data_IF_152264500533
#
_entry.id   IF_152264500533
#
_cell.length_a   1.000
_cell.length_b   1.000
_cell.length_c   1.000
_cell.angle_alpha   90.00
_cell.angle_beta   90.00
_cell.angle_gamma   90.00
#
_symmetry.space_group_name_H-M   'P 1'
#
loop_
_entity.id
_entity.type
_entity.pdbx_description
1 polymer ?
#
# COMPACT_ATOMS: atom_id res chain seq x y z
N UNK A 1 15.95 20.90 0.59
CA UNK A 1 17.00 19.61 0.24
C UNK A 1 16.21 18.94 -0.81
N UNK A 2 17.20 18.89 -1.79
CA UNK A 2 16.95 18.06 -3.27
C UNK A 2 16.77 16.00 -2.59
N UNK A 3 16.04 15.78 -2.29
CA UNK A 3 15.57 14.28 -2.20
C UNK A 3 15.63 13.92 -3.59
N UNK A 4 16.97 14.05 -4.42
CA UNK A 4 16.54 13.04 -5.37
C UNK A 4 17.31 11.67 -5.65
N UNK A 5 17.13 10.78 -4.85
CA UNK A 5 17.34 9.42 -5.01
C UNK A 5 17.21 8.58 -2.95
N UNK A 6 16.03 8.54 -2.92
CA UNK A 6 15.98 7.41 -1.77
C UNK A 6 16.49 6.06 -2.10
N UNK A 7 16.57 5.72 -3.51
CA UNK A 7 17.55 4.60 -3.52
C UNK A 7 18.85 4.66 -3.38
N UNK A 8 19.67 5.33 -3.22
CA UNK A 8 20.89 5.73 -3.15
C UNK A 8 21.41 6.55 -1.66
N UNK A 9 20.24 6.04 -0.56
CA UNK A 9 19.97 6.77 0.86
C UNK A 9 20.88 5.82 1.67
N UNK A 10 22.18 6.21 2.16
CA UNK A 10 22.37 5.21 3.13
C UNK A 10 21.68 5.55 4.48
N UNK A 11 21.09 4.41 5.01
CA UNK A 11 20.46 4.87 6.27
C UNK A 11 21.27 5.04 7.78
N UNK A 12 20.72 5.90 8.09
CA UNK A 12 21.69 6.20 9.62
C UNK A 12 21.02 4.90 10.86
N UNK A 13 21.33 3.74 9.88
CA UNK A 13 20.90 2.52 10.81
C UNK A 13 22.58 2.37 10.91
N UNK A 14 23.19 1.44 12.24
CA UNK A 14 23.90 1.24 12.63
C UNK A 14 24.75 0.65 11.13
N UNK A 15 25.95 0.78 10.76
CA UNK A 15 26.89 0.25 9.74
C UNK A 15 25.93 0.18 8.64
N UNK A 16 25.74 1.11 8.11
CA UNK A 16 25.67 1.02 6.20
C UNK A 16 24.22 -0.06 5.40
N UNK A 17 23.54 -0.30 6.31
CA UNK A 17 22.24 -1.02 6.66
C UNK A 17 21.19 -0.60 4.76
N UNK A 18 21.13 -1.46 4.00
CA UNK A 18 20.43 -0.74 3.19
C UNK A 18 19.18 -1.63 3.32
N UNK A 19 17.72 -1.30 3.41
CA UNK A 19 16.40 -2.32 3.35
C UNK A 19 16.11 -2.89 2.24
N UNK A 20 16.65 -2.31 0.73
CA UNK A 20 16.60 -2.97 -0.72
C UNK A 20 17.65 -4.61 -0.63
N UNK A 21 18.32 -4.64 0.11
CA UNK A 21 18.89 -5.88 0.03
C UNK A 21 18.59 -7.51 0.87
N UNK A 22 18.97 -8.56 0.80
CA UNK A 22 19.05 -9.40 1.72
C UNK A 22 19.64 -9.02 3.18
N UNK A 23 18.81 -8.62 3.88
CA UNK A 23 19.70 -7.73 5.43
C UNK A 23 20.54 -8.78 5.72
N UNK A 24 22.40 -8.50 4.85
CA UNK A 24 23.01 -9.24 6.10
C UNK A 24 23.19 -8.30 7.13
N UNK A 25 23.01 -8.76 8.19
CA UNK A 25 23.40 -8.11 9.86
C UNK A 25 25.02 -8.10 9.60
N UNK A 26 26.10 -6.96 9.76
CA UNK A 26 27.21 -6.84 10.21
C UNK A 26 27.43 -7.15 11.76
N UNK A 27 28.37 -7.83 12.05
CA UNK A 27 28.77 -8.01 13.31
C UNK A 27 28.65 -7.18 14.27
N UNK A 28 27.06 -7.47 15.10
CA UNK A 28 26.98 -7.02 16.51
C UNK A 28 25.19 -5.95 16.33
N UNK A 29 25.07 -5.97 15.33
CA UNK A 29 23.07 -5.45 14.75
C UNK A 29 22.64 -5.98 14.41
N UNK A 30 21.80 -7.09 14.94
CA UNK A 30 20.08 -7.64 14.85
C UNK A 30 18.95 -7.37 14.06
N UNK A 31 18.64 -6.98 12.72
CA UNK A 31 17.63 -6.55 12.30
C UNK A 31 16.93 -7.86 11.90
N UNK A 32 15.81 -7.78 12.13
CA UNK A 32 14.49 -8.86 12.56
C UNK A 32 13.66 -8.68 11.24
N UNK A 33 13.64 -8.66 10.41
CA UNK A 33 13.06 -8.51 9.62
C UNK A 33 12.12 -9.56 9.17
N UNK A 34 12.39 -11.12 8.74
CA UNK A 34 12.06 -12.40 8.91
C UNK A 34 12.02 -13.11 9.53
N UNK A 35 11.20 -14.47 9.58
CA UNK A 35 11.74 -15.23 10.49
C UNK A 35 13.02 -16.55 9.96
N UNK A 36 13.66 -16.39 11.57
CA UNK A 36 13.29 -17.17 12.22
C UNK A 36 13.42 -16.26 14.00
N UNK A 37 13.92 -15.32 14.11
CA UNK A 37 13.99 -14.36 14.66
C UNK A 37 12.92 -13.55 15.50
N UNK A 38 12.08 -13.60 15.39
CA UNK A 38 10.56 -12.93 15.84
C UNK A 38 10.18 -13.88 16.85
N UNK A 39 10.16 -15.26 16.67
CA UNK A 39 10.11 -15.97 17.34
C UNK A 39 11.20 -16.00 18.94
N UNK A 40 12.07 -15.82 18.41
CA UNK A 40 13.14 -15.57 19.20
C UNK A 40 13.12 -14.37 20.39
N UNK A 41 12.59 -13.21 19.71
CA UNK A 41 12.57 -12.28 20.04
C UNK A 41 11.26 -12.02 21.23
N UNK A 42 10.05 -12.52 20.46
CA UNK A 42 9.13 -12.25 21.18
C UNK A 42 9.28 -13.63 22.34
N UNK A 43 9.86 -14.72 22.87
CA UNK A 43 10.72 -15.55 23.82
C UNK A 43 11.73 -15.44 24.69
N UNK A 44 12.05 -13.87 23.88
CA UNK A 44 12.84 -12.58 25.27
C UNK A 44 12.39 -12.10 26.06
N UNK A 45 11.45 -11.18 25.05
CA UNK A 45 10.04 -10.81 25.92
C UNK A 45 9.58 -11.26 27.00
N UNK A 46 9.00 -12.58 26.48
CA UNK A 46 8.21 -13.26 27.14
C UNK A 46 8.87 -13.75 28.18
N UNK A 47 9.89 -14.65 28.18
CA UNK A 47 10.60 -15.24 29.05
C UNK A 47 11.60 -14.32 30.68
N UNK A 48 11.53 -13.30 29.77
CA UNK A 48 12.34 -12.30 30.69
C UNK A 48 11.68 -11.83 31.75
N UNK A 49 10.31 -11.32 31.40
CA UNK A 49 9.54 -11.23 32.35
C UNK A 49 8.03 -11.37 32.21
N UNK A 50 7.83 -12.33 31.21
CA UNK A 50 6.20 -12.88 31.49
C UNK A 50 6.27 -14.59 32.00
N UNK A 51 7.15 -14.71 33.09
CA UNK A 51 6.64 -16.12 33.80
C UNK A 51 5.68 -15.40 34.79
N UNK A 52 4.33 -16.03 33.96
CA UNK A 52 3.19 -15.88 34.84
C UNK A 52 3.39 -16.76 35.74
N UNK A 53 4.13 -16.12 36.82
CA UNK A 53 4.31 -17.29 38.00
C UNK A 53 3.27 -17.28 38.82
N UNK A 54 2.26 -17.88 38.66
CA UNK A 54 0.52 -18.15 39.06
C UNK A 54 0.97 -19.09 40.19
N UNK A 55 2.37 -19.33 40.55
CA UNK A 55 2.59 -20.26 42.11
C UNK A 55 3.58 -19.27 42.98
N UNK A 56 4.25 -18.11 42.04
CA UNK A 56 5.52 -17.29 43.30
C UNK A 56 5.02 -16.63 44.03
N UNK A 57 4.96 -16.28 44.97
CA UNK A 57 4.64 -15.06 46.92
C UNK A 57 5.19 -14.04 46.39
N UNK A 58 6.39 -14.20 45.61
CA UNK A 58 6.78 -12.75 45.36
C UNK A 58 6.71 -12.18 44.31
N UNK A 59 6.56 -10.57 44.28
CA UNK A 59 6.24 -9.80 43.16
C UNK A 59 7.85 -9.35 42.26
N UNK A 60 7.98 -9.55 41.41
CA UNK A 60 9.50 -9.02 40.34
C UNK A 60 9.58 -7.93 39.90
N UNK A 61 10.08 -7.25 39.85
CA UNK A 61 10.89 -6.11 39.05
C UNK A 61 10.62 -6.15 37.32
N UNK A 62 9.59 -5.44 36.70
CA UNK A 62 9.35 -5.87 35.55
C UNK A 62 7.95 -6.94 35.24
N UNK A 63 7.76 -7.56 35.87
CA UNK A 63 6.69 -8.35 36.25
C UNK A 63 5.47 -7.96 35.58
N UNK A 64 4.31 -8.68 34.84
CA UNK A 64 2.87 -8.48 34.86
C UNK A 64 2.20 -9.61 35.91
N UNK A 65 1.23 -8.50 36.65
CA UNK A 65 0.59 -9.18 37.61
C UNK A 65 -0.74 -9.23 37.35
N UNK A 66 -1.79 -9.96 37.25
CA UNK A 66 -3.13 -9.46 37.31
C UNK A 66 -3.70 -9.12 38.93
N UNK A 67 -4.45 -8.02 39.05
CA UNK A 67 -4.65 -6.89 39.93
C UNK A 67 -6.14 -6.81 40.23
N UNK A 68 -6.87 -6.75 41.38
CA UNK A 68 -7.97 -5.75 41.41
C UNK A 68 -7.73 -4.51 42.48
N UNK A 69 -8.43 -3.70 41.99
CA UNK A 69 -8.47 -2.51 42.55
C UNK A 69 -9.20 -2.70 43.74
N UNK A 70 -8.45 -2.22 44.83
CA UNK A 70 -9.22 -2.39 46.12
C UNK A 70 -9.58 -0.95 46.61
N UNK A 71 -9.38 0.20 46.34
CA UNK A 71 -9.67 1.24 46.52
C UNK A 71 -8.67 2.50 45.75
N UNK A 72 -10.24 3.73 45.65
CA UNK A 72 -8.83 4.90 44.46
C UNK A 72 -9.48 6.33 45.32
N UNK A 73 -8.43 6.64 45.74
CA UNK A 73 -8.37 8.18 46.05
C UNK A 73 -7.86 9.01 44.64
N UNK A 74 -7.92 10.41 45.43
CA UNK A 74 -8.12 11.47 43.65
C UNK A 74 -6.89 11.13 43.11
N UNK A 75 -5.62 10.72 43.13
CA UNK A 75 -4.71 10.91 42.59
C UNK A 75 -3.34 9.42 42.99
N UNK A 76 -4.01 8.56 43.64
CA UNK A 76 -3.82 7.11 44.20
C UNK A 76 -4.73 6.06 43.77
N UNK A 77 -4.68 4.89 43.57
CA UNK A 77 -4.92 3.60 43.52
C UNK A 77 -4.41 2.49 44.21
N UNK A 78 -4.99 1.67 45.01
CA UNK A 78 -4.68 0.33 45.78
C UNK A 78 -5.12 -0.52 45.00
N UNK A 79 -4.35 -1.70 44.84
CA UNK A 79 -4.76 -2.94 43.68
C UNK A 79 -3.95 -4.28 44.44
N UNK A 80 -4.42 -5.12 44.40
CA UNK A 80 -4.31 -6.44 45.29
C UNK A 80 -3.95 -7.95 44.44
N UNK A 81 -2.83 -8.44 44.02
CA UNK A 81 -2.77 -9.07 43.70
C UNK A 81 -3.36 -10.66 43.58
N UNK A 82 -3.84 -11.71 42.96
CA UNK A 82 -3.76 -12.92 43.49
C UNK A 82 -3.35 -13.81 44.62
N UNK A 83 -1.94 -13.08 44.61
CA UNK A 83 -1.32 -13.14 45.27
C UNK A 83 -1.35 -12.72 47.24
N UNK A 84 -2.79 -11.60 47.26
CA UNK A 84 -2.71 -11.13 48.14
C UNK A 84 -1.35 -9.59 48.83
N UNK A 85 -0.86 -9.61 47.76
CA UNK A 85 0.37 -8.47 47.42
C UNK A 85 -0.16 -7.05 47.26
N UNK A 86 -0.09 -6.03 47.91
CA UNK A 86 -0.09 -4.56 47.65
C UNK A 86 0.11 -4.17 46.66
N UNK A 87 0.11 -3.57 45.43
CA UNK A 87 0.33 -2.81 44.28
C UNK A 87 0.10 -1.31 44.44
N UNK A 88 0.79 -0.28 44.61
CA UNK A 88 0.59 0.53 44.70
C UNK A 88 0.67 1.41 42.55
N UNK A 89 -0.44 2.16 42.45
CA UNK A 89 -0.75 2.97 41.50
C UNK A 89 -0.92 4.26 41.24
N UNK A 90 0.27 5.15 40.79
CA UNK A 90 -0.07 6.60 40.78
C UNK A 90 -1.25 6.47 39.16
N UNK A 91 -2.30 7.45 39.49
CA UNK A 91 -3.43 7.68 38.96
C UNK A 91 -2.72 9.12 37.81
N UNK A 92 -2.40 9.37 38.61
CA UNK A 92 -1.94 11.35 37.96
C UNK A 92 -1.37 10.71 36.63
N UNK A 93 -0.12 9.91 37.03
CA UNK A 93 0.56 9.37 36.52
C UNK A 93 -0.33 8.53 34.79
N UNK A 94 -0.86 7.38 35.52
CA UNK A 94 -1.29 6.90 34.50
C UNK A 94 -2.41 7.61 33.29
N UNK A 95 -3.16 8.63 33.86
CA UNK A 95 -4.30 9.57 32.73
C UNK A 95 -3.27 10.70 32.22
N UNK A 96 -2.34 10.94 32.43
CA UNK A 96 -1.50 11.58 32.08
C UNK A 96 -0.78 10.52 30.70
N UNK A 97 -0.40 9.69 31.25
CA UNK A 97 0.49 8.83 29.92
C UNK A 97 -0.53 7.89 29.27
N UNK A 98 -1.83 8.07 29.40
CA UNK A 98 -3.05 7.61 28.57
C UNK A 98 -3.52 8.64 28.08
N UNK A 99 -3.76 9.92 28.28
CA UNK A 99 -3.86 11.50 27.41
C UNK A 99 -2.85 10.98 25.92
N UNK A 100 -1.64 11.28 26.97
CA UNK A 100 0.01 11.33 25.52
C UNK A 100 -0.58 10.24 24.41
N UNK A 101 -1.04 9.30 24.95
CA UNK A 101 -0.53 7.79 24.10
C UNK A 101 -2.28 7.64 23.58
N UNK A 102 -3.35 8.68 23.80
CA UNK A 102 -4.72 8.49 23.20
C UNK A 102 -4.98 7.14 23.59
N UNK A 103 -4.73 6.58 24.46
CA UNK A 103 -5.80 5.81 25.20
C UNK A 103 -7.01 5.86 26.16
N UNK A 104 -7.88 5.03 25.81
CA UNK A 104 -9.08 5.28 25.88
C UNK A 104 -9.89 4.64 27.03
N UNK A 105 -10.66 4.74 27.47
CA UNK A 105 -11.32 3.60 28.10
C UNK A 105 -10.63 2.61 29.68
N UNK A 106 -9.83 3.49 30.42
CA UNK A 106 -8.97 2.81 31.55
C UNK A 106 -9.66 3.41 32.11
N UNK A 107 -10.89 2.26 33.25
CA UNK A 107 -11.17 2.89 34.34
C UNK A 107 -10.37 2.34 35.47
N UNK A 108 -10.70 3.26 36.48
CA UNK A 108 -10.03 2.86 37.79
C UNK A 108 -11.10 2.67 38.94
N UNK A 109 -11.90 1.65 39.31
CA UNK A 109 -12.98 1.46 39.95
C UNK A 109 -12.95 0.25 40.72
N UNK A 110 -13.35 0.31 42.37
CA UNK A 110 -13.14 -0.56 43.17
C UNK A 110 -13.71 -1.77 43.00
N UNK A 111 -12.85 -3.07 42.80
CA UNK A 111 -13.50 -4.36 42.22
C UNK A 111 -12.84 -4.96 41.05
N UNK A 112 -12.45 -3.40 40.27
CA UNK A 112 -11.78 -3.64 38.91
C UNK A 112 -11.15 -4.78 38.62
N UNK A 113 -11.05 -5.74 37.98
CA UNK A 113 -9.66 -6.94 37.76
C UNK A 113 -9.04 -6.19 36.16
N UNK A 114 -7.38 -5.62 36.84
CA UNK A 114 -6.73 -5.40 35.73
C UNK A 114 -5.49 -5.57 35.64
N UNK A 115 -5.01 -6.04 34.55
CA UNK A 115 -3.36 -6.10 34.29
C UNK A 115 -2.03 -5.27 34.35
N UNK A 116 -1.33 -5.45 35.65
CA UNK A 116 -0.38 -3.65 35.95
C UNK A 116 0.90 -4.72 36.25
N UNK A 117 1.71 -4.16 34.92
CA UNK A 117 3.40 -4.08 35.32
C UNK A 117 3.88 -3.77 36.24
N UNK A 118 4.78 -4.50 37.17
CA UNK A 118 4.58 -4.20 38.41
C UNK A 118 6.65 -3.69 38.84
N UNK A 119 7.32 -2.62 39.38
CA UNK A 119 8.33 -2.01 39.59
C UNK A 119 8.41 -2.12 40.81
N UNK A 120 9.45 -2.49 41.16
CA UNK A 120 10.20 -2.61 42.89
C UNK A 120 10.78 -0.54 42.94
N UNK A 121 9.90 -0.18 44.01
CA UNK A 121 10.61 1.80 43.98
C UNK A 121 11.01 1.95 45.48
N UNK A 122 12.07 1.81 45.80
CA UNK A 122 12.47 2.66 47.75
C UNK A 122 12.07 0.93 48.07
N UNK A 123 11.52 0.03 48.04
CA UNK A 123 11.35 -1.23 48.84
C UNK A 123 9.69 -1.39 48.73
N UNK A 124 8.99 -0.32 48.11
CA UNK A 124 7.36 -0.89 47.52
C UNK A 124 6.84 -1.05 46.00
N UNK A 125 6.35 -2.06 46.08
CA UNK A 125 5.98 -2.11 44.30
C UNK A 125 5.07 -0.89 43.88
N UNK A 126 5.15 -0.98 42.73
CA UNK A 126 4.23 0.51 42.05
C UNK A 126 3.84 -0.64 40.80
N UNK A 127 2.83 -0.65 40.22
CA UNK A 127 1.98 -1.06 39.23
C UNK A 127 1.53 0.35 38.47
N UNK A 128 1.80 -0.31 36.93
CA UNK A 128 0.96 0.38 36.09
C UNK A 128 0.58 -0.02 35.16
N UNK A 129 -0.77 0.14 34.56
CA UNK A 129 -1.53 -0.64 33.37
C UNK A 129 -1.50 0.26 32.11
N UNK A 130 -0.59 1.70 31.86
CA UNK A 130 -0.45 1.85 30.69
C UNK A 130 1.23 1.05 30.71
N UNK A 131 1.84 0.72 31.17
CA UNK A 131 3.22 0.47 30.99
C UNK A 131 2.70 -1.30 30.54
N UNK A 132 1.95 -2.02 31.09
CA UNK A 132 1.37 -3.48 30.95
C UNK A 132 0.88 -3.14 29.23
N UNK A 133 -0.15 -1.96 29.06
CA UNK A 133 -0.87 -2.04 27.52
C UNK A 133 0.43 -1.75 26.44
N UNK A 134 1.45 -0.62 27.17
CA UNK A 134 2.91 -0.56 25.84
C UNK A 134 3.57 -1.98 25.32
N UNK A 135 3.94 -2.56 26.75
CA UNK A 135 4.08 -4.03 26.57
C UNK A 135 3.72 -4.88 26.15
N UNK A 136 2.39 -5.08 26.25
CA UNK A 136 1.02 -6.19 25.31
C UNK A 136 1.29 -6.02 24.14
N UNK A 137 1.20 -4.92 24.03
CA UNK A 137 1.29 -4.16 22.24
C UNK A 137 2.55 -4.37 21.52
N UNK A 138 4.01 -3.99 22.55
CA UNK A 138 4.96 -4.49 21.92
C UNK A 138 5.35 -6.67 21.08
N UNK A 139 4.71 -6.82 22.63
CA UNK A 139 4.87 -8.62 22.07
C UNK A 139 4.00 -8.92 21.15
N UNK A 140 2.76 -8.02 20.72
CA UNK A 140 1.74 -8.27 19.53
C UNK A 140 2.20 -7.51 18.49
N UNK A 141 3.00 -7.01 18.20
CA UNK A 141 4.03 -6.56 16.87
C UNK A 141 4.73 -6.98 16.37
N UNK A 142 5.35 -7.95 17.62
CA UNK A 142 6.71 -9.11 17.40
C UNK A 142 6.20 -9.78 16.48
N UNK A 143 4.65 -10.80 16.89
CA UNK A 143 4.18 -11.68 16.75
C UNK A 143 3.45 -11.24 15.12
N UNK A 144 3.51 -9.90 15.04
CA UNK A 144 2.63 -9.56 13.71
C UNK A 144 4.12 -9.38 12.22
N UNK A 145 5.30 -9.45 12.48
CA UNK A 145 6.21 -9.33 11.80
C UNK A 145 6.18 -10.89 11.23
N UNK A 146 5.61 -11.58 12.15
CA UNK A 146 5.34 -13.21 10.97
C UNK A 146 4.17 -13.53 10.33
N UNK A 147 2.96 -13.05 11.52
CA UNK A 147 1.62 -13.30 10.65
C UNK A 147 1.11 -12.18 10.04
N UNK A 148 1.49 -11.46 9.81
CA UNK A 148 1.41 -10.24 8.56
C UNK A 148 -0.23 -10.12 8.87
N UNK A 149 -0.88 -9.97 9.99
CA UNK A 149 -2.39 -10.03 9.97
C UNK A 149 -2.87 -9.12 9.77
N UNK A 150 -2.27 -7.94 11.20
CA UNK A 150 -3.20 -6.68 11.68
C UNK A 150 -2.57 -5.57 10.74
N UNK A 151 -2.95 -4.50 10.83
CA UNK A 151 -2.89 -3.30 10.32
C UNK A 151 -2.88 -2.34 11.48
N UNK A 152 -2.21 -1.55 11.81
CA UNK A 152 -2.16 -0.50 12.57
C UNK A 152 -2.39 0.83 12.25
N UNK A 153 -2.86 1.40 13.51
CA UNK A 153 -3.04 2.87 12.98
C UNK A 153 -1.49 3.71 13.42
N UNK A 154 -0.92 4.71 12.67
CA UNK A 154 0.67 5.65 13.36
C UNK A 154 0.51 6.49 12.58
N UNK A 155 0.74 7.57 13.64
CA UNK A 155 0.75 9.07 13.38
C UNK A 155 2.42 9.18 13.00
N UNK A 156 2.53 9.75 11.45
CA UNK A 156 3.73 10.35 11.36
C UNK A 156 4.29 11.71 12.22
N UNK A 157 5.32 11.49 13.27
CA UNK A 157 5.83 12.83 13.41
C UNK A 157 6.99 13.51 13.26
N UNK A 158 7.68 13.26 12.22
CA UNK A 158 8.62 13.79 11.99
C UNK A 158 9.30 12.85 10.69
N UNK A 159 10.22 13.45 9.65
CA UNK A 159 11.11 13.23 8.78
C UNK A 159 12.52 12.91 9.10
N UNK A 160 13.00 11.60 9.06
CA UNK A 160 14.19 11.46 9.37
C UNK A 160 14.87 11.19 7.83
N UNK A 161 16.29 11.40 7.77
CA UNK A 161 17.19 10.58 6.33
C UNK A 161 16.58 9.11 5.95
N UNK A 162 16.17 9.17 5.22
CA UNK A 162 15.26 8.10 4.22
C UNK A 162 14.34 7.92 4.61
N UNK A 163 13.25 8.12 5.19
CA UNK A 163 11.91 8.16 5.50
C UNK A 163 11.37 8.75 6.87
N UNK A 164 9.93 7.97 7.53
CA UNK A 164 9.88 8.79 8.78
C UNK A 164 9.97 8.47 9.82
N UNK A 165 9.78 8.64 10.56
CA UNK A 165 9.34 8.61 12.12
C UNK A 165 8.06 8.66 12.55
N UNK A 166 7.09 7.46 13.12
CA UNK A 166 6.04 7.27 13.21
C UNK A 166 5.90 6.41 14.47
N UNK A 167 4.86 7.10 15.35
CA UNK A 167 4.25 6.82 16.82
C UNK A 167 2.77 6.05 16.69
N UNK A 168 3.09 4.92 17.09
CA UNK A 168 2.02 3.86 17.44
C UNK A 168 1.54 3.82 19.05
N UNK A 169 1.21 4.22 19.59
CA UNK A 169 0.95 4.34 21.51
C UNK A 169 1.70 4.27 22.37
N UNK A 170 2.90 5.63 22.03
CA UNK A 170 4.04 5.23 22.34
C UNK A 170 5.33 5.09 21.81
N UNK A 171 5.06 3.64 20.87
CA UNK A 171 6.17 3.06 20.63
C UNK A 171 6.74 3.64 19.21
N UNK A 172 8.17 3.65 19.20
CA UNK A 172 8.36 4.53 17.76
C UNK A 172 8.19 3.79 16.90
N UNK A 173 8.23 3.98 15.74
CA UNK A 173 8.23 3.19 14.56
C UNK A 173 8.98 3.88 13.56
N UNK A 174 9.56 3.70 12.54
CA UNK A 174 9.80 3.84 11.37
C UNK A 174 9.61 3.39 10.63
N UNK A 175 9.31 3.97 9.35
CA UNK A 175 8.42 3.83 8.17
C UNK A 175 9.41 4.24 6.74
N UNK A 176 10.42 3.51 6.20
CA UNK A 176 11.31 3.87 5.00
C UNK A 176 10.21 4.74 3.91
N UNK A 177 10.98 5.74 3.31
CA UNK A 177 10.58 6.09 2.05
C UNK A 177 10.17 5.05 0.96
N UNK A 178 10.71 3.92 1.10
CA UNK A 178 10.38 3.02 -0.32
C UNK A 178 9.16 2.22 0.45
N UNK A 179 8.90 2.10 1.71
CA UNK A 179 7.78 1.86 1.88
C UNK A 179 6.27 2.79 2.42
N UNK A 180 6.49 3.72 2.18
CA UNK A 180 5.63 4.95 2.85
C UNK A 180 4.35 5.29 2.13
N UNK A 181 4.44 4.52 0.50
CA UNK A 181 3.32 4.76 -0.39
C UNK A 181 3.67 4.29 -1.37
N UNK A 182 2.72 3.35 -2.35
CA UNK A 182 3.41 2.94 -3.76
C UNK A 182 3.50 3.07 -4.80
N UNK A 183 4.35 4.68 -5.18
CA UNK A 183 4.79 5.17 -5.87
C UNK A 183 5.89 5.98 -5.07
N UNK A 184 6.82 6.88 -5.48
CA UNK A 184 7.82 7.67 -5.23
C UNK A 184 6.82 8.96 -4.51
N UNK A 185 7.43 9.35 -3.40
CA UNK A 185 6.63 10.60 -2.95
C UNK A 185 7.86 11.41 -3.37
N UNK A 186 6.60 12.89 -3.98
CA UNK A 186 7.50 13.95 -4.31
C UNK A 186 7.29 15.27 -3.11
N UNK A 187 6.26 15.04 -2.10
CA UNK A 187 6.20 15.69 -1.32
C UNK A 187 6.01 14.97 0.00
N UNK A 188 7.12 15.34 0.73
CA UNK A 188 7.69 14.09 2.53
C UNK A 188 6.99 15.22 3.18
N UNK A 189 7.19 15.81 3.13
CA UNK A 189 6.60 17.34 4.41
C UNK A 189 5.20 17.15 4.57
N UNK A 190 4.32 17.02 3.49
CA UNK A 190 2.69 16.74 3.37
C UNK A 190 2.11 15.26 4.53
N UNK A 191 3.08 14.48 4.98
CA UNK A 191 2.52 13.24 5.42
C UNK A 191 2.56 13.43 7.12
N UNK A 192 3.73 14.30 7.44
CA UNK A 192 3.94 15.04 8.66
C UNK A 192 1.96 15.49 9.59
N UNK A 193 2.08 14.43 10.70
CA UNK A 193 0.88 14.77 11.57
C UNK A 193 -0.30 14.17 10.89
N UNK A 194 0.11 13.27 10.11
CA UNK A 194 -1.55 12.52 9.37
C UNK A 194 -1.14 11.07 10.31
N UNK A 195 -2.34 10.40 10.09
CA UNK A 195 -2.62 8.88 11.03
C UNK A 195 -2.89 8.50 9.50
N UNK A 196 -1.70 7.14 9.51
CA UNK A 196 -2.00 5.89 8.32
C UNK A 196 -2.10 4.53 9.10
N UNK A 197 -2.91 3.89 8.57
CA UNK A 197 -2.59 2.79 8.14
C UNK A 197 -1.45 1.99 7.70
N UNK A 198 -0.62 1.04 8.22
CA UNK A 198 0.54 0.48 8.44
C UNK A 198 0.95 -1.07 9.09
N UNK A 199 1.39 -1.66 8.19
CA UNK A 199 1.96 -3.19 8.76
C UNK A 199 3.24 -3.15 9.15
N UNK A 200 3.32 -4.25 9.92
CA UNK A 200 4.85 -4.36 10.84
C UNK A 200 5.93 -5.07 9.93
N UNK A 201 7.13 -4.73 9.44
CA UNK A 201 7.88 -5.03 8.44
C UNK A 201 8.78 -6.16 9.19
N UNK A 202 9.55 -5.34 10.51
CA UNK A 202 10.59 -5.82 10.87
C UNK A 202 10.66 -4.94 12.15
N UNK A 203 12.05 -5.11 13.24
CA UNK A 203 12.24 -4.23 13.82
C UNK A 203 14.06 -4.23 14.23
N UNK A 204 14.15 -3.38 14.94
CA UNK A 204 15.90 -3.11 14.94
C UNK A 204 15.95 -2.93 16.42
N UNK A 205 16.84 -4.04 16.93
CA UNK A 205 17.28 -4.11 18.04
C UNK A 205 17.94 -2.76 18.42
N UNK A 206 18.82 -2.51 17.92
CA UNK A 206 19.73 -1.39 18.54
C UNK A 206 19.45 -0.45 18.85
N UNK A 207 18.03 0.14 17.75
CA UNK A 207 17.67 1.67 18.05
C UNK A 207 16.33 1.53 18.93
N UNK A 208 15.59 0.17 19.45
CA UNK A 208 14.76 -0.24 19.96
C UNK A 208 13.31 0.38 18.82
N UNK A 209 13.14 0.20 18.01
CA UNK A 209 12.39 0.67 16.28
C UNK A 209 11.93 -0.34 16.09
N UNK A 210 10.65 -0.20 15.52
CA UNK A 210 9.91 -1.34 14.30
C UNK A 210 10.04 -1.03 12.99
N UNK A 211 10.16 -1.23 12.39
CA UNK A 211 9.88 -1.33 10.87
C UNK A 211 8.61 -1.02 10.12
N UNK A 212 7.96 -0.26 10.05
CA UNK A 212 6.75 -0.21 9.47
C UNK A 212 6.64 0.09 8.16
N UNK A 213 5.43 -0.54 7.54
CA UNK A 213 5.10 -0.34 5.74
C UNK A 213 3.68 0.03 5.65
N UNK A 214 3.25 1.14 5.35
CA UNK A 214 1.88 1.54 4.47
C UNK A 214 2.35 0.69 2.94
N UNK A 215 3.23 0.75 2.21
CA UNK A 215 2.84 0.16 0.95
C UNK A 215 2.71 -1.74 0.89
N UNK A 216 2.90 -2.34 2.35
CA UNK A 216 2.53 -3.56 2.34
C UNK A 216 1.20 -3.37 2.89
N UNK A 217 0.39 -2.56 3.62
CA UNK A 217 -1.09 -2.33 3.76
C UNK A 217 -1.77 -2.05 2.72
N UNK A 218 -1.22 -1.02 1.91
CA UNK A 218 -1.95 -0.71 0.24
C UNK A 218 -1.76 -2.32 -0.59
N UNK A 219 -0.79 -2.78 -0.61
CA UNK A 219 -0.87 -4.18 -1.33
C UNK A 219 -2.11 -5.29 -0.46
N UNK A 220 -2.23 -5.42 0.46
CA UNK A 220 -2.93 -6.44 1.17
C UNK A 220 -4.68 -6.07 0.95
N UNK A 221 -4.84 -4.38 0.66
CA UNK A 221 -6.03 -3.97 0.97
C UNK A 221 -6.83 -3.81 -0.72
N UNK A 222 -5.53 -3.72 -1.52
CA UNK A 222 -5.69 -3.62 -3.01
C UNK A 222 -6.84 -4.46 -3.51
N UNK A 223 -6.77 -5.92 -3.11
CA UNK A 223 -8.19 -6.26 -4.01
C UNK A 223 -9.30 -6.61 -3.40
N UNK A 224 -9.23 -5.96 -2.46
CA UNK A 224 -10.69 -5.47 -1.99
C UNK A 224 -11.55 -4.18 -2.74
N UNK A 225 -10.45 -3.57 -2.56
CA UNK A 225 -10.49 -1.98 -3.46
C UNK A 225 -10.39 -1.82 -4.87
N UNK A 226 -9.97 -3.29 -5.56
CA UNK A 226 -10.00 -3.15 -6.89
C UNK A 226 -11.70 -3.32 -7.42
N UNK A 227 -12.34 -4.38 -5.96
CA UNK A 227 -13.74 -5.00 -6.34
C UNK A 227 -14.36 -3.43 -6.24
N UNK A 228 -14.44 -2.74 -5.37
CA UNK A 228 -15.43 -1.38 -5.36
C UNK A 228 -15.11 -0.11 -6.83
N UNK A 229 -14.14 -0.58 -7.39
CA UNK A 229 -13.69 0.11 -8.73
C UNK A 229 -15.10 0.14 -9.67
N UNK A 230 -15.74 0.82 -9.91
CA UNK A 230 -16.72 1.43 -10.90
C UNK A 230 -15.77 1.28 -12.26
N UNK A 231 -15.96 0.53 -13.44
CA UNK A 231 -15.38 1.04 -14.41
C UNK A 231 -16.05 2.06 -15.46
N UNK A 232 -17.46 2.47 -15.12
CA UNK A 232 -18.18 3.42 -15.88
C UNK A 232 -17.63 4.95 -15.43
N UNK A 233 -17.14 5.35 -14.20
CA UNK A 233 -16.99 6.47 -13.36
C UNK A 233 -15.66 6.71 -14.22
N UNK A 234 -16.01 7.91 -14.15
CA UNK A 234 -14.66 9.07 -14.45
C UNK A 234 -14.07 9.22 -13.10
N UNK A 235 -12.54 9.06 -13.09
CA UNK A 235 -11.71 9.25 -12.15
C UNK A 235 -10.99 10.67 -12.62
N UNK A 236 -10.23 11.30 -11.67
CA UNK A 236 -9.49 11.94 -11.76
C UNK A 236 -8.17 11.59 -10.93
N UNK A 237 -6.87 11.84 -11.37
CA UNK A 237 -5.69 11.38 -10.92
C UNK A 237 -4.43 12.89 -11.16
N UNK A 238 -3.23 12.18 -10.48
CA UNK A 238 -1.99 13.42 -10.96
C UNK A 238 -1.13 11.95 -12.05
N UNK A 239 -0.49 12.68 -12.89
CA UNK A 239 0.96 11.97 -13.35
C UNK A 239 1.84 12.22 -12.59
N UNK A 240 2.23 10.48 -12.02
CA UNK A 240 3.17 10.00 -11.36
C UNK A 240 4.53 10.01 -12.12
N UNK A 241 4.58 10.15 -13.81
CA UNK A 241 5.73 9.69 -14.32
C UNK A 241 4.83 9.15 -15.37
N UNK A 242 6.13 8.87 -16.69
CA UNK A 242 6.10 8.99 -18.19
C UNK A 242 7.01 7.87 -18.18
N UNK A 243 6.23 7.18 -19.20
CA UNK A 243 7.51 5.92 -20.07
C UNK A 243 7.73 5.79 -21.53
N UNK A 244 8.25 5.08 -22.43
CA UNK A 244 8.35 4.96 -23.58
C UNK A 244 6.02 4.19 -23.98
N UNK A 245 6.01 3.32 -22.76
CA UNK A 245 5.22 2.82 -23.28
C UNK A 245 3.57 3.47 -22.39
N UNK A 246 3.41 4.32 -21.83
CA UNK A 246 2.90 5.69 -21.66
C UNK A 246 2.58 6.59 -20.23
N UNK A 247 1.81 6.72 -19.42
CA UNK A 247 1.53 7.60 -18.58
C UNK A 247 1.36 6.79 -17.45
N UNK A 248 1.94 6.92 -16.18
CA UNK A 248 1.09 6.51 -14.91
C UNK A 248 0.68 7.57 -14.06
N UNK A 249 -0.57 7.45 -13.84
CA UNK A 249 -1.88 8.17 -12.83
C UNK A 249 -1.70 7.44 -11.62
N UNK A 250 -1.71 7.88 -10.54
CA UNK A 250 -2.49 8.08 -9.24
C UNK A 250 -3.81 8.43 -8.54
N UNK A 251 -4.38 7.86 -8.06
CA UNK A 251 -5.77 8.35 -7.33
C UNK A 251 -6.45 7.84 -6.64
N UNK A 252 -6.87 8.33 -5.47
CA UNK A 252 -7.02 8.02 -4.02
C UNK A 252 -5.95 7.25 -2.95
N UNK A 253 -4.89 7.97 -3.54
CA UNK A 253 -3.96 7.57 -2.29
C UNK A 253 -3.16 6.06 -2.47
N UNK A 254 -4.54 5.58 -2.93
CA UNK A 254 -4.53 3.80 -3.39
C UNK A 254 -3.74 3.16 -4.77
N UNK A 255 -4.31 3.76 -5.48
CA UNK A 255 -4.57 3.13 -7.20
C UNK A 255 -3.42 3.93 -7.78
N UNK A 256 -2.54 3.23 -8.74
CA UNK A 256 -2.02 3.15 -9.90
C UNK A 256 -2.41 2.48 -10.66
N UNK A 257 -2.37 3.32 -12.18
CA UNK A 257 -2.67 2.94 -13.75
C UNK A 257 -1.91 3.21 -14.56
N UNK A 258 -1.87 2.48 -15.72
CA UNK A 258 -1.25 2.92 -16.92
C UNK A 258 -2.54 3.67 -18.20
N UNK A 259 -2.07 4.48 -18.27
CA UNK A 259 -2.54 5.11 -19.80
C UNK A 259 -1.98 4.37 -20.87
N UNK A 260 -1.96 3.87 -21.91
CA UNK A 260 -1.04 3.83 -22.88
C UNK A 260 -0.79 4.86 -24.06
N UNK A 261 -0.18 4.79 -24.50
CA UNK A 261 0.44 6.43 -25.59
C UNK A 261 -0.25 6.17 -26.52
N UNK A 262 -1.00 5.11 -26.77
CA UNK A 262 -1.96 4.85 -27.95
C UNK A 262 -3.29 5.29 -27.55
N UNK A 263 -3.75 5.96 -26.55
CA UNK A 263 -4.77 6.90 -26.30
C UNK A 263 -4.74 8.35 -26.31
N UNK A 264 -3.49 8.61 -26.07
CA UNK A 264 -3.48 10.11 -26.89
C UNK A 264 -3.01 10.46 -28.25
N UNK A 265 -3.67 11.50 -28.81
CA UNK A 265 -3.69 11.57 -30.11
C UNK A 265 -2.71 12.19 -30.71
N UNK A 266 -2.39 11.98 -31.65
CA UNK A 266 -0.94 12.04 -32.56
C UNK A 266 -0.30 13.21 -32.71
N UNK A 267 0.47 14.07 -32.21
CA UNK A 267 0.99 15.74 -31.49
C UNK A 267 0.94 15.58 -30.26
N UNK A 268 -0.31 15.08 -29.22
CA UNK A 268 0.42 15.13 -27.94
C UNK A 268 1.47 14.07 -27.58
N UNK A 269 2.52 15.40 -27.47
CA UNK A 269 3.71 14.72 -26.73
C UNK A 269 3.73 13.98 -25.52
N UNK A 270 3.84 13.11 -25.00
CA UNK A 270 4.13 12.54 -24.15
C UNK A 270 4.61 13.27 -22.74
N UNK A 271 5.52 13.92 -23.50
CA UNK A 271 6.84 15.02 -22.88
C UNK A 271 6.08 15.91 -22.48
N UNK A 272 4.67 16.57 -22.66
CA UNK A 272 4.52 17.54 -21.95
C UNK A 272 3.27 17.38 -20.62
N UNK A 273 3.55 15.51 -20.59
CA UNK A 273 3.00 15.51 -19.22
C UNK A 273 3.81 15.12 -18.13
N UNK A 274 4.21 16.30 -17.76
CA UNK A 274 5.26 16.06 -16.33
C UNK A 274 4.39 15.12 -14.93
N UNK A 275 4.97 15.10 -14.18
CA UNK A 275 4.61 14.90 -12.88
C UNK A 275 3.69 15.83 -12.10
N UNK A 276 2.61 15.66 -11.80
CA UNK A 276 1.71 16.16 -10.64
C UNK A 276 0.79 17.10 -11.77
N UNK A 277 0.41 16.46 -12.87
CA UNK A 277 -0.26 17.07 -13.29
C UNK A 277 -1.40 16.05 -13.83
N UNK A 278 -2.81 16.86 -13.37
CA UNK A 278 -4.23 16.08 -13.10
C UNK A 278 -4.51 15.65 -14.22
N UNK A 279 -5.43 14.32 -14.10
CA UNK A 279 -5.29 14.28 -15.88
C UNK A 279 -6.96 13.23 -15.21
N UNK A 280 -8.07 13.49 -16.23
CA UNK A 280 -9.57 12.68 -16.26
C UNK A 280 -9.33 11.79 -17.34
N UNK A 281 -9.51 10.33 -16.50
CA UNK A 281 -9.46 8.76 -17.16
C UNK A 281 -10.69 8.26 -16.45
N UNK A 282 -11.17 6.68 -17.13
CA UNK A 282 -11.73 6.00 -16.97
C UNK A 282 -10.48 4.24 -16.81
N UNK A 283 -11.46 3.82 -15.76
CA UNK A 283 -10.45 2.17 -15.75
C UNK A 283 -10.83 1.08 -17.01
N UNK A 284 -9.68 1.31 -17.66
CA UNK A 284 -10.30 0.36 -19.06
C UNK A 284 -10.36 -1.32 -18.57
N UNK A 285 -9.48 -1.41 -17.83
CA UNK A 285 -9.28 -3.36 -17.78
C UNK A 285 -8.57 -3.19 -16.49
N UNK A 286 -8.65 -4.36 -15.67
CA UNK A 286 -8.05 -5.02 -14.40
C UNK A 286 -7.46 -6.25 -15.27
N UNK A 287 -5.54 -6.41 -14.77
CA UNK A 287 -4.92 -7.30 -15.31
C UNK A 287 -3.99 -7.74 -13.89
N UNK A 288 -4.12 -9.07 -14.57
CA UNK A 288 -3.57 -9.88 -13.21
C UNK A 288 -2.55 -9.33 -12.52
N UNK A 289 -2.07 -9.74 -11.15
CA UNK A 289 -1.32 -8.74 -10.17
C UNK A 289 -2.19 -7.42 -10.05
N UNK A 290 -3.57 -7.03 -10.12
CA UNK A 290 -3.93 -5.79 -9.75
C UNK A 290 -2.99 -4.40 -10.83
N UNK A 291 -3.15 -4.63 -12.07
CA UNK A 291 -2.52 -3.59 -12.87
C UNK A 291 -3.66 -2.89 -13.54
N UNK A 292 -3.78 -1.97 -13.44
CA UNK A 292 -4.84 -1.25 -13.72
C UNK A 292 -4.92 -0.57 -15.06
N UNK A 293 -5.11 -0.89 -16.44
CA UNK A 293 -5.23 -0.31 -17.64
C UNK A 293 -6.22 0.91 -17.26
N UNK A 294 -5.76 2.10 -18.22
CA UNK A 294 -6.87 2.82 -18.19
C UNK A 294 -7.12 3.79 -19.20
N UNK A 295 -8.06 4.18 -19.52
CA UNK A 295 -8.33 5.46 -21.13
C UNK A 295 -8.55 6.22 -21.10
N UNK A 296 -8.36 7.34 -21.88
CA UNK A 296 -9.26 8.61 -21.81
C UNK A 296 -10.80 8.23 -22.51
N UNK A 297 -11.03 8.01 -22.86
CA UNK A 297 -12.51 7.68 -23.92
C UNK A 297 -13.39 6.97 -23.20
N UNK A 298 -14.86 7.08 -22.88
CA UNK A 298 -15.64 6.55 -21.67
C UNK A 298 -15.54 5.07 -22.36
N UNK A 299 -15.50 3.76 -21.66
CA UNK A 299 -15.64 2.56 -21.74
C UNK A 299 -16.89 1.76 -22.08
N UNK A 300 -18.20 2.98 -21.62
CA UNK A 300 -19.23 1.94 -22.48
C UNK A 300 -19.45 2.55 -23.61
N UNK A 301 -19.46 3.56 -24.33
CA UNK A 301 -19.90 3.75 -25.35
C UNK A 301 -18.66 2.71 -26.18
N UNK A 302 -17.29 2.61 -26.13
CA UNK A 302 -16.17 1.75 -26.64
C UNK A 302 -17.09 0.22 -26.92
N UNK A 303 -17.82 -0.43 -25.79
CA UNK A 303 -17.89 -1.91 -25.22
C UNK A 303 -19.21 -1.94 -26.38
N UNK A 304 -20.04 -0.84 -25.65
CA UNK A 304 -21.27 -0.91 -26.84
C UNK A 304 -21.09 -0.73 -28.31
N UNK A 305 -19.94 -0.18 -28.75
CA UNK A 305 -19.29 0.01 -30.28
C UNK A 305 -19.37 -0.93 -30.69
N UNK A 306 -18.20 -2.11 -29.61
CA UNK A 306 -17.39 -3.33 -30.13
C UNK A 306 -18.38 -4.55 -30.23
N UNK A 307 -19.97 -4.53 -28.96
CA UNK A 307 -20.74 -5.32 -29.18
C UNK A 307 -21.49 -4.88 -30.32
N UNK A 308 -21.73 -3.95 -30.83
CA UNK A 308 -22.45 -3.87 -32.35
C UNK A 308 -21.72 -4.20 -32.93
N UNK A 309 -20.65 -3.66 -33.11
CA UNK A 309 -19.89 -4.70 -33.99
C UNK A 309 -19.89 -5.90 -34.03
N UNK A 310 -19.41 -6.63 -33.15
CA UNK A 310 -19.83 -8.10 -33.25
C UNK A 310 -20.55 -8.89 -33.55
N UNK A 311 -21.88 -8.12 -32.96
CA UNK A 311 -22.99 -8.45 -33.44
C UNK A 311 -23.40 -8.39 -35.10
N UNK A 312 -23.34 -7.54 -35.30
CA UNK A 312 -22.97 -7.38 -37.38
C UNK A 312 -21.98 -8.32 -37.56
N UNK A 313 -20.97 -8.15 -37.36
CA UNK A 313 -19.55 -9.69 -38.10
C UNK A 313 -20.46 -10.94 -37.93
N UNK A 314 -21.21 -11.39 -36.83
CA UNK A 314 -21.58 -12.72 -36.69
C UNK A 314 -22.73 -12.58 -37.52
N UNK A 315 -23.89 -11.80 -37.79
CA UNK A 315 -24.81 -11.58 -38.46
C UNK A 315 -24.69 -11.75 -39.72
N UNK A 316 -23.26 -11.33 -40.15
CA UNK A 316 -23.28 -10.91 -41.52
C UNK A 316 -23.47 -9.44 -42.08
N UNK A 317 -23.78 -8.91 -41.07
CA UNK A 317 -24.55 -7.94 -41.68
C UNK A 317 -23.30 -6.53 -41.67
N UNK A 318 -22.28 -6.67 -41.65
CA UNK A 318 -21.42 -5.71 -41.47
C UNK A 318 -20.97 -5.14 -42.98
N UNK A 319 -20.74 -3.65 -42.84
CA UNK A 319 -20.57 -2.95 -44.37
C UNK A 319 -18.94 -2.55 -44.21
N UNK A 320 -18.34 -2.20 -45.17
CA UNK A 320 -17.08 -1.96 -45.35
C UNK A 320 -17.09 -0.19 -44.89
N UNK A 321 -15.89 -0.19 -44.24
CA UNK A 321 -15.78 1.16 -43.29
C UNK A 321 -14.13 1.68 -43.98
N UNK A 322 -14.44 2.91 -43.98
CA UNK A 322 -13.30 3.88 -44.01
C UNK A 322 -12.34 3.97 -42.98
N UNK A 323 -10.62 3.30 -43.29
CA UNK A 323 -9.80 3.08 -42.22
C UNK A 323 -8.81 3.99 -42.59
N UNK A 324 -7.50 4.68 -41.58
CA UNK A 324 -6.56 4.90 -41.46
C UNK A 324 -5.27 4.61 -41.23
N UNK A 325 -4.33 4.28 -41.78
CA UNK A 325 -3.57 3.18 -41.84
C UNK A 325 -2.46 4.09 -40.44
N UNK A 326 -2.22 3.78 -39.59
CA UNK A 326 -1.89 4.15 -38.58
C UNK A 326 -0.15 3.70 -37.70
N UNK A 327 0.11 2.47 -38.32
CA UNK A 327 1.20 1.80 -37.96
C UNK A 327 1.27 0.48 -39.21
N UNK A 328 2.32 0.52 -39.55
CA UNK A 328 2.69 -0.81 -40.99
C UNK A 328 3.92 -1.52 -39.92
N UNK A 329 3.53 -2.65 -39.46
CA UNK A 329 4.63 -3.99 -38.72
C UNK A 329 4.75 -5.37 -40.30
N UNK A 330 5.80 -6.20 -39.58
CA UNK A 330 6.04 -7.54 -40.22
C UNK A 330 4.73 -8.19 -40.26
N UNK A 331 4.14 -8.09 -39.74
CA UNK A 331 2.60 -9.11 -39.21
C UNK A 331 1.45 -8.31 -39.48
N UNK A 332 1.66 -7.31 -40.00
CA UNK A 332 0.43 -6.80 -40.88
C UNK A 332 0.38 -4.98 -40.28
N UNK A 333 -0.95 -4.57 -40.43
CA UNK A 333 -1.30 -3.10 -40.29
C UNK A 333 -2.33 -2.26 -38.82
N UNK A 334 -2.21 -1.92 -38.47
CA UNK A 334 -3.19 -0.94 -37.57
C UNK A 334 -3.77 0.13 -38.31
N UNK A 335 -4.73 -0.23 -38.26
CA UNK A 335 -5.79 1.14 -38.85
C UNK A 335 -6.62 2.16 -38.20
N UNK A 336 -7.02 2.85 -38.02
CA UNK A 336 -8.17 3.52 -37.06
C UNK A 336 -9.43 3.60 -38.19
N UNK A 337 -10.36 2.30 -37.91
CA UNK A 337 -12.07 2.85 -38.40
C UNK A 337 -12.20 4.05 -38.26
N UNK A 338 -12.40 5.13 -39.24
CA UNK A 338 -13.08 6.61 -39.23
C UNK A 338 -14.31 6.93 -38.55
N UNK A 339 -14.90 6.01 -38.63
CA UNK A 339 -16.48 6.14 -38.38
C UNK A 339 -16.92 6.09 -37.29
N UNK A 340 -15.79 4.75 -36.83
CA UNK A 340 -16.29 4.29 -35.23
C UNK A 340 -15.06 5.29 -34.09
N UNK A 341 -13.69 5.37 -34.58
CA UNK A 341 -12.85 6.18 -33.87
C UNK A 341 -11.76 4.91 -32.99
N UNK A 342 -12.16 4.15 -33.38
CA UNK A 342 -11.57 2.30 -33.11
C UNK A 342 -10.40 1.78 -33.72
N UNK A 343 -9.16 1.25 -32.96
CA UNK A 343 -8.50 0.61 -33.17
C UNK A 343 -8.35 -0.47 -34.20
N UNK A 344 -8.24 -0.98 -35.83
CA UNK A 344 -7.95 -2.56 -35.85
C UNK A 344 -7.13 -2.63 -36.35
N UNK A 345 -7.18 -4.54 -36.36
CA UNK A 345 -5.86 -4.99 -36.98
C UNK A 345 -5.97 -5.50 -38.08
N UNK A 346 -5.46 -5.49 -39.37
CA UNK A 346 -5.10 -6.19 -40.23
C UNK A 346 -4.12 -7.17 -40.36
N UNK A 347 -4.13 -8.46 -40.04
CA UNK A 347 -3.60 -9.03 -40.18
C UNK A 347 -2.77 -9.81 -41.69
N UNK A 348 -1.51 -9.72 -41.65
CA UNK A 348 -0.10 -10.09 -42.87
C UNK A 348 -1.12 -10.59 -44.48
N UNK A 349 -1.98 -11.53 -44.14
CA UNK A 349 -2.13 -13.00 -44.39
C UNK A 349 -3.76 -12.04 -45.38
N UNK A 350 -4.33 -11.27 -44.55
CA UNK A 350 -5.65 -10.04 -44.72
C UNK A 350 -5.25 -9.04 -45.74
N UNK A 351 -4.02 -8.76 -45.57
CA UNK A 351 -3.66 -7.08 -46.65
C UNK A 351 -4.03 -7.59 -48.25
N UNK A 352 -4.34 -8.60 -48.62
CA UNK A 352 -4.08 -9.41 -50.00
C UNK A 352 -2.87 -8.35 -51.10
N UNK A 353 -3.42 -8.67 -52.54
CA UNK A 353 -2.40 -8.18 -53.21
C UNK A 353 -2.67 -6.70 -53.37
N UNK A 354 -3.44 -5.84 -53.18
CA UNK A 354 -3.66 -4.31 -53.02
C UNK A 354 -3.05 -3.63 -52.06
N UNK A 355 -3.20 -4.47 -50.59
CA UNK A 355 -2.65 -3.70 -49.16
C UNK A 355 -1.49 -4.64 -48.97
N UNK A 356 -0.36 -4.97 -49.74
CA UNK A 356 0.95 -5.67 -49.43
C UNK A 356 1.93 -4.12 -49.23
N UNK A 357 1.19 -2.62 -50.43
CA UNK A 357 1.73 -0.79 -50.67
C UNK A 357 1.53 -0.18 -49.77
N UNK A 358 0.27 -0.43 -48.60
CA UNK A 358 0.01 0.42 -47.74
C UNK A 358 0.99 1.06 -47.14
N UNK A 359 1.41 2.61 -46.90
CA UNK A 359 2.51 3.24 -46.08
C UNK A 359 1.32 3.88 -44.72
N UNK A 360 1.88 3.89 -43.79
CA UNK A 360 1.32 4.88 -42.40
C UNK A 360 0.94 6.04 -43.29
N UNK A 361 -0.49 6.48 -42.84
CA UNK A 361 -1.34 7.59 -43.52
C UNK A 361 -2.13 7.10 -44.45
N UNK A 362 -1.95 6.38 -45.21
CA UNK A 362 -2.74 6.45 -46.35
C UNK A 362 -4.47 5.77 -45.91
N UNK A 363 -5.31 6.05 -46.72
CA UNK A 363 -6.67 5.78 -46.29
C UNK A 363 -6.91 4.15 -47.18
N UNK A 364 -7.90 3.54 -46.40
CA UNK A 364 -8.04 2.09 -47.00
C UNK A 364 -9.46 1.42 -46.76
N UNK A 365 -9.77 0.71 -47.19
CA UNK A 365 -11.28 0.72 -46.97
C UNK A 365 -11.23 -1.00 -46.59
N UNK A 366 -11.88 -1.42 -45.31
CA UNK A 366 -11.61 -2.86 -44.65
C UNK A 366 -12.89 -2.93 -44.33
N UNK A 367 -13.16 -4.62 -44.02
CA UNK A 367 -14.55 -5.35 -43.51
C UNK A 367 -14.15 -5.69 -42.37
N UNK A 368 -14.71 -5.28 -41.30
CA UNK A 368 -14.06 -6.47 -39.81
C UNK A 368 -14.69 -7.66 -40.29
N UNK A 369 -14.14 -8.60 -39.55
CA UNK A 369 -14.64 -10.05 -39.57
C UNK A 369 -14.29 -10.67 -38.65
N UNK A 370 -13.80 -10.75 -37.57
CA UNK A 370 -13.60 -10.76 -36.25
C UNK A 370 -13.46 -9.79 -34.85
N UNK A 371 -14.31 -10.22 -34.08
CA UNK A 371 -14.02 -9.10 -32.96
C UNK A 371 -14.18 -9.62 -31.76
N UNK A 372 -13.14 -9.70 -30.64
CA UNK A 372 -13.16 -10.42 -29.53
C UNK A 372 -13.52 -9.04 -28.54
N UNK A 373 -14.57 -9.36 -28.10
CA UNK A 373 -15.54 -8.13 -27.27
C UNK A 373 -14.30 -8.35 -26.05
N UNK A 374 -14.31 -9.07 -25.20
CA UNK A 374 -13.59 -9.47 -23.81
C UNK A 374 -12.13 -8.45 -24.26
N UNK A 375 -11.16 -8.76 -25.11
CA UNK A 375 -9.82 -7.96 -25.28
C UNK A 375 -10.11 -6.75 -25.88
N UNK A 376 -11.16 -6.32 -26.41
CA UNK A 376 -11.04 -5.36 -27.18
C UNK A 376 -10.72 -5.09 -28.84
N UNK A 377 -10.56 -6.24 -29.00
CA UNK A 377 -9.35 -6.56 -30.91
C UNK A 377 -10.38 -6.56 -31.77
N UNK A 378 -10.42 -5.84 -32.58
CA UNK A 378 -11.07 -5.80 -34.07
C UNK A 378 -9.67 -5.94 -34.93
N UNK A 379 -10.69 -7.54 -35.96
CA UNK A 379 -9.35 -8.01 -37.14
C UNK A 379 -10.32 -7.62 -38.27
N UNK A 380 -10.00 -7.00 -39.14
CA UNK A 380 -10.24 -6.37 -40.26
C UNK A 380 -9.56 -6.92 -41.55
N UNK A 381 -10.35 -6.90 -42.87
CA UNK A 381 -9.25 -7.27 -44.34
C UNK A 381 -9.47 -6.64 -44.96
N UNK A 382 -8.51 -6.14 -45.91
CA UNK A 382 -8.73 -5.40 -46.98
C UNK A 382 -9.46 -5.39 -47.85
N UNK A 383 -10.43 -4.61 -48.28
CA UNK A 383 -11.39 -4.31 -49.37
C UNK A 383 -10.56 -3.72 -50.76
N UNK A 384 -10.43 -2.45 -50.01
CA UNK A 384 -9.60 -1.36 -51.48
C UNK A 384 -8.97 -0.58 -50.49
N UNK A 385 -7.55 0.26 -51.28
CA UNK A 385 -6.75 1.38 -51.07
C UNK A 385 -7.43 2.33 -51.64
N UNK A 386 -7.49 3.70 -51.15
CA UNK A 386 -7.89 4.70 -51.93
C UNK A 386 -6.67 5.30 -52.58
#
# INVERSE_FOLDING_TARGET
MNFDSLENFEWDLPNGLSINSKIKSPAGSKIYCHEPYAEELAKLYFTSNDKFDGGSKDLTDGGVYPCTIISVKADEALAQTNSGQTIYIDLKRERRDAEKLNITGIGFYPGEELKARVRKINGSYSGSIIEYYIHSLRVELFEQIKKESNAYLVKIVSINKGGYIAELSGIKCFMPGSLAAANKITDFESYIGKEMHVMIEGYVEAKDIFIVSYKKYLNRIMDSKIQELDLTKKYRGYVTGTSDFGVFVEWDDVYTGLIHKTEFAEGNSLAALSPGIEIEFYVKEIKDNNRLTLTLDQPLERNVIIQDLESQVNEGTVEPMEAKVKHKRKNGALVELQEIGLLALIPQDKLGRKGNNIRVGDDVTVIPYEVETISGKIYVKVVDVG
#
